data_IF_653031494142
#
_entry.id   IF_653031494142
#
_cell.length_a   1.000
_cell.length_b   1.000
_cell.length_c   1.000
_cell.angle_alpha   90.00
_cell.angle_beta   90.00
_cell.angle_gamma   90.00
#
_symmetry.space_group_name_H-M   'P 1'
#
loop_
_entity.id
_entity.type
_entity.pdbx_description
1 polymer ?
#
# COMPACT_ATOMS: atom_id res chain seq x y z
N UNK A 1 -20.70 37.26 17.33
CA UNK A 1 -19.86 38.29 17.37
C UNK A 1 -18.67 38.42 18.05
N UNK A 2 -17.71 38.87 17.05
CA UNK A 2 -15.95 39.03 17.46
C UNK A 2 -15.92 39.86 19.00
N UNK A 3 -14.95 38.85 19.46
CA UNK A 3 -14.61 39.48 21.11
C UNK A 3 -13.59 40.59 20.58
N UNK A 4 -14.24 41.90 21.68
CA UNK A 4 -13.08 42.97 21.26
C UNK A 4 -11.74 42.88 21.37
N UNK A 5 -11.29 43.55 20.62
CA UNK A 5 -9.43 43.12 20.82
C UNK A 5 -8.71 43.44 22.14
N UNK A 6 -9.78 44.06 22.96
CA UNK A 6 -8.97 43.94 24.40
C UNK A 6 -9.27 42.67 25.54
N UNK A 7 -10.43 41.78 25.40
CA UNK A 7 -10.92 40.81 25.93
C UNK A 7 -9.75 39.86 25.10
N UNK A 8 -9.01 39.67 24.07
CA UNK A 8 -8.54 38.81 22.75
C UNK A 8 -6.98 39.24 24.00
N UNK A 9 -6.14 40.40 24.24
CA UNK A 9 -5.55 40.30 24.54
C UNK A 9 -5.43 40.44 26.43
N UNK A 10 -6.50 40.83 27.02
CA UNK A 10 -6.52 40.30 28.63
C UNK A 10 -6.80 39.13 28.80
N UNK A 11 -7.36 37.97 27.56
CA UNK A 11 -8.03 37.12 28.20
C UNK A 11 -6.90 36.26 28.76
N UNK A 12 -5.26 35.61 28.37
CA UNK A 12 -4.37 35.32 28.84
C UNK A 12 -4.15 35.17 30.56
N UNK A 13 -4.00 36.21 30.97
CA UNK A 13 -4.10 37.10 32.29
C UNK A 13 -5.21 36.77 32.76
N UNK A 14 -6.35 36.96 32.49
CA UNK A 14 -7.00 36.73 33.18
C UNK A 14 -7.54 34.90 33.36
N UNK A 15 -6.98 33.90 31.81
CA UNK A 15 -6.91 32.70 32.47
C UNK A 15 -6.19 32.42 33.38
N UNK A 16 -4.41 32.63 33.42
CA UNK A 16 -3.85 32.75 34.21
C UNK A 16 -4.50 33.14 35.64
N UNK A 17 -5.08 34.03 36.18
CA UNK A 17 -5.81 34.28 37.43
C UNK A 17 -7.26 33.38 37.70
N UNK A 18 -7.49 32.66 36.92
CA UNK A 18 -8.22 31.48 37.31
C UNK A 18 -8.18 30.22 37.48
N UNK A 19 -6.70 29.59 36.60
CA UNK A 19 -6.10 28.93 36.93
C UNK A 19 -5.42 29.21 37.90
N UNK A 20 -4.72 30.11 38.67
CA UNK A 20 -3.89 29.99 39.55
C UNK A 20 -4.84 29.98 41.18
N UNK A 21 -6.29 30.48 40.91
CA UNK A 21 -7.32 30.10 41.56
C UNK A 21 -7.96 29.07 41.99
N UNK A 22 -8.15 28.61 40.84
CA UNK A 22 -8.52 26.83 40.81
C UNK A 22 -8.12 25.95 41.69
N UNK A 23 -6.80 26.13 41.94
CA UNK A 23 -5.95 25.17 42.97
C UNK A 23 -6.02 26.07 44.15
N UNK A 24 -6.12 27.05 44.51
CA UNK A 24 -6.25 27.69 45.67
C UNK A 24 -7.29 27.12 46.60
N UNK A 25 -6.96 26.53 47.58
CA UNK A 25 -8.24 25.92 48.77
C UNK A 25 -7.89 27.23 49.43
N UNK A 26 -9.40 27.85 50.17
CA UNK A 26 -9.40 28.94 51.02
C UNK A 26 -8.86 28.53 51.78
N UNK A 27 -9.13 27.73 53.32
CA UNK A 27 -8.21 27.55 54.57
C UNK A 27 -7.99 25.64 54.16
N UNK A 28 -6.55 25.88 55.22
CA UNK A 28 -5.85 24.95 55.41
C UNK A 28 -6.44 24.36 56.57
N UNK A 29 -6.84 23.66 57.25
CA UNK A 29 -7.26 22.74 58.50
C UNK A 29 -6.26 22.09 58.86
N UNK A 30 -5.50 21.64 59.75
CA UNK A 30 -4.92 20.02 60.65
C UNK A 30 -5.99 19.62 61.02
N UNK A 31 -6.42 18.34 60.14
CA UNK A 31 -6.75 17.56 60.87
C UNK A 31 -5.82 16.37 61.41
N UNK A 32 -5.88 16.48 63.18
CA UNK A 32 -5.16 15.32 63.74
C UNK A 32 -5.53 14.02 63.40
N UNK A 33 -6.74 13.68 63.10
CA UNK A 33 -7.07 11.81 62.97
C UNK A 33 -6.37 11.67 61.63
N UNK A 34 -6.51 12.73 60.69
CA UNK A 34 -5.81 11.96 59.31
C UNK A 34 -4.55 11.77 59.24
N UNK A 35 -3.99 12.97 59.87
CA UNK A 35 -2.48 12.74 60.00
C UNK A 35 -1.87 11.44 60.84
N UNK A 36 -2.34 10.68 61.84
CA UNK A 36 -2.41 9.54 62.66
C UNK A 36 -2.49 8.58 61.76
N UNK A 37 -3.52 8.18 60.45
CA UNK A 37 -3.91 7.77 59.80
C UNK A 37 -3.11 7.82 58.69
N UNK A 38 -2.33 8.78 58.55
CA UNK A 38 -1.34 9.15 57.18
C UNK A 38 0.38 8.09 58.14
N UNK A 39 0.21 9.03 59.20
CA UNK A 39 1.32 8.55 59.65
C UNK A 39 1.96 6.73 60.23
N UNK A 40 0.69 6.12 60.33
CA UNK A 40 0.18 4.54 60.16
C UNK A 40 -0.07 3.98 59.28
N UNK A 41 -0.73 4.83 58.55
CA UNK A 41 -1.60 3.65 56.68
C UNK A 41 -0.39 3.77 56.21
N UNK A 42 0.70 3.63 56.49
CA UNK A 42 2.28 3.50 54.84
C UNK A 42 2.01 2.38 54.01
N UNK A 43 1.32 1.35 54.57
CA UNK A 43 0.57 -0.10 53.73
C UNK A 43 -0.10 0.24 53.01
N UNK A 44 -1.29 0.98 53.09
CA UNK A 44 -2.61 1.74 52.65
C UNK A 44 -2.12 2.74 51.78
N UNK A 45 -1.47 3.29 51.95
CA UNK A 45 -0.52 4.64 50.86
C UNK A 45 0.09 3.15 49.50
N UNK A 46 0.68 2.41 50.01
CA UNK A 46 1.88 1.89 48.93
C UNK A 46 0.86 0.97 48.05
N UNK A 47 -0.54 0.40 48.72
CA UNK A 47 -1.57 -0.08 48.06
C UNK A 47 -1.93 0.78 47.04
N UNK A 48 -2.57 2.23 47.65
CA UNK A 48 -3.46 2.93 46.77
C UNK A 48 -1.88 3.73 45.52
N UNK A 49 -1.08 4.11 46.11
CA UNK A 49 -0.11 4.42 44.92
C UNK A 49 -0.15 3.02 44.08
N UNK A 50 -0.22 1.78 44.22
CA UNK A 50 0.10 0.87 43.05
C UNK A 50 -1.02 0.94 42.19
N UNK A 51 -2.21 0.40 42.76
CA UNK A 51 -3.48 0.51 42.28
C UNK A 51 -3.93 1.68 41.70
N UNK A 52 -3.59 3.36 42.46
CA UNK A 52 -3.36 4.76 40.89
C UNK A 52 -2.82 4.56 40.00
N UNK A 53 -0.98 3.66 40.14
CA UNK A 53 -0.35 3.45 38.49
C UNK A 53 -0.75 2.60 37.51
N UNK A 54 -1.68 1.67 38.11
CA UNK A 54 -2.51 0.79 37.23
C UNK A 54 -3.67 1.30 36.62
N UNK A 55 -4.46 2.20 37.48
CA UNK A 55 -5.33 2.67 36.55
C UNK A 55 -4.77 3.71 35.50
N UNK A 56 -4.02 4.54 36.15
CA UNK A 56 -3.43 5.75 35.24
C UNK A 56 -2.83 4.70 33.74
N UNK A 57 -2.23 3.44 34.11
CA UNK A 57 -1.73 2.85 32.93
C UNK A 57 -3.05 1.93 32.21
N UNK A 58 -4.11 2.07 32.93
CA UNK A 58 -4.97 1.16 31.87
C UNK A 58 -6.06 2.32 31.14
N UNK A 59 -6.26 3.42 31.83
CA UNK A 59 -6.46 4.73 31.30
C UNK A 59 -5.84 5.14 30.19
N UNK A 60 -4.40 4.98 30.26
CA UNK A 60 -3.54 5.43 28.71
C UNK A 60 -3.83 4.43 27.83
N UNK A 61 -4.23 3.09 27.86
CA UNK A 61 -3.89 1.78 27.22
C UNK A 61 -5.70 1.85 26.48
N UNK A 62 -6.13 2.27 27.18
CA UNK A 62 -8.06 2.44 26.92
C UNK A 62 -7.92 3.63 25.72
N UNK A 63 -7.46 4.91 26.31
CA UNK A 63 -6.96 5.93 25.23
C UNK A 63 -6.44 5.47 23.90
N UNK A 64 -5.12 5.40 24.17
CA UNK A 64 -4.44 4.18 22.59
C UNK A 64 -5.47 3.54 21.88
N UNK A 65 -5.86 2.84 22.60
CA UNK A 65 -6.96 1.54 21.52
C UNK A 65 -8.05 2.79 21.04
N UNK A 66 -8.60 3.61 21.40
CA UNK A 66 -9.09 4.53 20.88
C UNK A 66 -9.10 5.11 19.72
N UNK A 67 -8.03 5.82 20.25
CA UNK A 67 -7.33 6.66 19.01
C UNK A 67 -6.36 5.60 18.03
N UNK A 68 -5.87 4.40 18.45
CA UNK A 68 -5.80 3.63 17.10
C UNK A 68 -6.68 3.23 15.97
N UNK A 69 -8.11 2.42 16.75
CA UNK A 69 -9.37 2.39 16.27
C UNK A 69 -9.57 3.43 15.47
N UNK A 70 -9.73 5.11 16.00
CA UNK A 70 -10.07 6.12 15.05
C UNK A 70 -8.87 6.24 13.79
N UNK A 71 -7.97 6.43 14.40
CA UNK A 71 -6.85 6.70 13.02
C UNK A 71 -6.97 5.17 12.09
N UNK A 72 -7.14 3.99 11.77
CA UNK A 72 -7.99 3.13 11.04
C UNK A 72 -9.07 3.54 10.61
N UNK A 73 -10.05 4.02 11.30
CA UNK A 73 -10.99 4.28 10.75
C UNK A 73 -11.04 5.77 9.73
N UNK A 74 -9.85 6.26 10.14
CA UNK A 74 -9.78 7.45 9.46
C UNK A 74 -9.06 6.87 7.83
N UNK A 75 -7.96 5.97 8.08
CA UNK A 75 -7.17 5.80 6.83
C UNK A 75 -8.45 4.76 5.93
N UNK A 76 -9.38 3.79 6.69
CA UNK A 76 -10.21 3.09 5.47
C UNK A 76 -11.01 4.14 4.93
N UNK A 77 -11.58 5.86 5.21
CA UNK A 77 -12.53 6.44 4.71
C UNK A 77 -11.32 7.14 3.46
N UNK A 78 -9.99 7.76 3.99
CA UNK A 78 -9.22 8.09 2.78
C UNK A 78 -8.98 7.01 1.84
N UNK A 79 -8.79 5.81 1.95
CA UNK A 79 -8.62 4.89 1.13
C UNK A 79 -9.69 4.51 0.56
N UNK A 80 -10.80 4.54 0.50
CA UNK A 80 -12.36 4.58 -0.12
C UNK A 80 -12.27 5.71 -0.58
N UNK A 81 -12.36 7.13 -0.08
CA UNK A 81 -11.83 7.87 -0.87
C UNK A 81 -11.07 8.37 -1.96
N UNK A 82 -10.08 8.11 -1.82
CA UNK A 82 -8.80 8.07 -2.60
C UNK A 82 -9.04 7.07 -3.71
N UNK A 83 -9.89 5.72 -3.56
CA UNK A 83 -10.80 4.64 -4.80
C UNK A 83 -11.78 5.65 -5.42
N UNK A 84 -12.60 6.36 -4.56
CA UNK A 84 -13.68 6.37 -5.85
C UNK A 84 -13.23 7.83 -6.28
N UNK A 85 -12.14 8.76 -6.11
CA UNK A 85 -11.31 9.69 -6.71
C UNK A 85 -11.01 9.17 -8.13
N UNK A 86 -9.99 8.29 -7.76
CA UNK A 86 -9.62 7.12 -9.16
C UNK A 86 -10.68 6.86 -9.65
N UNK A 87 -11.45 5.98 -9.07
CA UNK A 87 -12.67 5.66 -9.96
C UNK A 87 -13.44 7.01 -11.11
N UNK A 88 -13.46 7.95 -9.98
CA UNK A 88 -14.18 9.26 -11.26
C UNK A 88 -13.41 9.35 -12.37
N UNK A 89 -11.98 9.29 -11.88
CA UNK A 89 -11.02 10.27 -13.12
C UNK A 89 -10.88 9.06 -14.10
N UNK A 90 -11.11 7.91 -14.37
CA UNK A 90 -11.21 6.19 -14.77
C UNK A 90 -12.71 6.43 -15.63
N UNK A 91 -13.16 6.68 -14.96
CA UNK A 91 -14.88 7.07 -14.95
C UNK A 91 -14.84 7.69 -16.07
N UNK A 92 -14.40 9.37 -16.11
CA UNK A 92 -14.49 10.63 -16.97
C UNK A 92 -13.52 10.17 -18.02
N UNK A 93 -12.63 9.54 -17.94
CA UNK A 93 -11.53 9.42 -19.65
C UNK A 93 -12.06 7.81 -19.57
N UNK A 94 -13.32 6.88 -19.77
CA UNK A 94 -13.75 5.89 -20.17
C UNK A 94 -14.60 6.66 -21.14
N UNK A 95 -15.63 7.78 -20.55
CA UNK A 95 -16.93 8.41 -21.37
C UNK A 95 -16.41 9.06 -22.03
N UNK A 96 -15.14 9.00 -22.97
CA UNK A 96 -14.88 9.94 -24.09
C UNK A 96 -15.09 8.73 -25.30
N UNK A 97 -16.06 8.53 -25.99
CA UNK A 97 -16.76 7.40 -27.19
C UNK A 97 -18.04 6.89 -27.18
N UNK A 98 -18.31 7.07 -25.97
CA UNK A 98 -20.09 6.41 -26.33
C UNK A 98 -21.04 7.23 -26.49
N UNK A 99 -21.36 8.41 -27.12
CA UNK A 99 -22.63 8.83 -27.74
C UNK A 99 -23.38 7.56 -28.99
N UNK A 100 -24.15 6.79 -28.30
CA UNK A 100 -25.25 5.92 -28.49
C UNK A 100 -25.02 4.46 -27.73
N UNK A 101 -25.92 5.17 -26.81
CA UNK A 101 -27.08 3.96 -26.51
C UNK A 101 -28.18 3.90 -25.15
N UNK A 102 -29.44 4.16 -25.80
CA UNK A 102 -30.47 4.45 -24.74
C UNK A 102 -30.82 4.40 -23.68
N UNK A 103 -31.48 5.25 -22.88
CA UNK A 103 -32.52 5.03 -21.31
C UNK A 103 -32.56 3.97 -20.99
N UNK A 104 -32.16 3.15 -20.02
CA UNK A 104 -33.31 2.32 -19.96
C UNK A 104 -33.31 2.55 -18.35
N UNK A 105 -34.36 3.11 -17.20
CA UNK A 105 -34.52 3.58 -16.07
C UNK A 105 -34.57 2.06 -15.52
N UNK A 106 -34.20 1.62 -14.72
CA UNK A 106 -34.21 0.21 -13.71
C UNK A 106 -34.58 0.55 -12.33
N UNK A 107 -35.53 1.09 -11.58
CA UNK A 107 -35.74 1.12 -10.23
C UNK A 107 -35.88 -0.61 -9.87
N UNK A 108 -35.03 -1.24 -9.25
CA UNK A 108 -35.63 -1.41 -7.77
C UNK A 108 -34.74 -1.99 -6.90
N UNK A 109 -34.90 -1.92 -5.20
CA UNK A 109 -35.23 -2.85 -4.32
C UNK A 109 -33.57 -3.13 -3.60
N UNK A 110 -33.00 -2.28 -2.77
CA UNK A 110 -32.43 -3.11 -1.66
C UNK A 110 -33.37 -4.22 -0.35
N UNK A 111 -32.97 -5.78 -0.60
CA UNK A 111 -32.86 -6.13 0.66
C UNK A 111 -31.56 -6.72 1.05
N UNK A 112 -31.23 -6.67 2.52
CA UNK A 112 -29.96 -7.22 2.87
C UNK A 112 -30.36 -9.02 3.25
N UNK A 113 -29.35 -9.58 2.79
CA UNK A 113 -28.84 -11.03 3.54
C UNK A 113 -27.64 -11.63 3.70
N UNK A 114 -27.24 -10.98 4.74
CA UNK A 114 -26.81 -12.11 6.08
C UNK A 114 -26.26 -13.25 5.70
N UNK A 115 -24.86 -13.05 5.81
CA UNK A 115 -24.12 -14.81 6.32
C UNK A 115 -24.54 -16.17 6.17
N UNK A 116 -23.41 -16.40 5.23
CA UNK A 116 -23.72 -17.94 5.69
C UNK A 116 -21.98 -18.62 4.86
N UNK A 117 -21.41 -18.83 5.92
CA UNK A 117 -20.36 -19.87 5.77
C UNK A 117 -20.09 -20.80 4.12
N UNK A 118 -18.94 -20.23 3.49
CA UNK A 118 -18.35 -21.31 2.74
C UNK A 118 -16.72 -21.84 3.67
N UNK A 119 -16.73 -22.77 4.11
CA UNK A 119 -15.55 -23.24 4.46
C UNK A 119 -14.76 -23.65 3.13
N UNK A 120 -13.45 -23.65 2.60
CA UNK A 120 -12.57 -24.17 1.70
C UNK A 120 -11.98 -24.82 2.46
N UNK A 121 -11.57 -25.78 2.12
CA UNK A 121 -10.71 -27.10 2.43
C UNK A 121 -9.66 -26.99 2.26
N UNK A 122 -8.29 -27.18 2.75
CA UNK A 122 -7.10 -26.92 2.52
C UNK A 122 -7.00 -28.70 2.14
N UNK A 123 -6.66 -28.23 0.84
CA UNK A 123 -5.47 -29.49 0.05
C UNK A 123 -4.16 -28.65 -0.67
N UNK A 124 -3.30 -28.76 0.43
CA UNK A 124 -1.98 -28.57 0.24
C UNK A 124 -1.42 -29.40 -0.64
N UNK A 125 -1.47 -29.11 -2.36
CA UNK A 125 -0.80 -29.65 -2.54
C UNK A 125 0.03 -28.76 -3.74
N UNK A 126 1.20 -28.55 -3.12
CA UNK A 126 2.39 -27.35 -2.87
C UNK A 126 3.60 -27.75 -4.21
N UNK A 127 2.64 -27.47 -5.33
CA UNK A 127 3.59 -28.24 -6.73
C UNK A 127 4.90 -27.50 -6.67
N UNK A 128 6.00 -29.08 -6.37
CA UNK A 128 7.15 -28.99 -6.33
C UNK A 128 7.72 -29.27 -7.48
N UNK A 129 8.08 -27.55 -8.18
CA UNK A 129 8.61 -27.57 -9.55
C UNK A 129 9.75 -29.00 -9.99
N UNK A 130 9.60 -28.71 -11.23
CA UNK A 130 11.13 -30.28 -11.92
C UNK A 130 12.19 -29.77 -11.12
N UNK A 131 12.51 -30.73 -10.30
CA UNK A 131 14.09 -31.10 -9.60
C UNK A 131 15.30 -30.61 -10.93
N UNK A 132 15.97 -29.56 -11.06
CA UNK A 132 16.78 -29.38 -12.08
C UNK A 132 17.74 -30.51 -11.47
N UNK A 133 18.07 -31.77 -11.67
CA UNK A 133 19.50 -32.34 -12.43
C UNK A 133 20.80 -31.60 -12.60
N UNK A 134 21.44 -31.59 -11.68
CA UNK A 134 23.09 -31.16 -12.11
C UNK A 134 23.35 -32.12 -13.38
N UNK A 135 23.52 -31.56 -14.60
CA UNK A 135 24.23 -32.40 -15.48
C UNK A 135 24.98 -30.91 -16.54
N UNK A 136 25.66 -30.84 -16.34
CA UNK A 136 26.74 -30.00 -17.58
C UNK A 136 25.97 -29.11 -17.86
N UNK A 137 26.85 -27.62 -18.26
CA UNK A 137 27.53 -27.11 -19.50
C UNK A 137 26.75 -26.80 -20.55
N UNK A 138 25.64 -25.61 -20.93
CA UNK A 138 25.75 -24.96 -21.87
C UNK A 138 24.64 -23.99 -21.74
N UNK A 139 25.65 -22.99 -21.78
CA UNK A 139 25.05 -21.06 -22.15
C UNK A 139 24.55 -21.35 -23.32
N UNK A 140 23.01 -21.53 -23.31
CA UNK A 140 22.31 -20.87 -24.03
C UNK A 140 21.17 -19.68 -23.95
N UNK A 141 21.32 -18.72 -23.95
CA UNK A 141 20.07 -17.68 -23.57
C UNK A 141 19.21 -17.60 -24.18
N UNK A 142 17.97 -18.06 -24.11
CA UNK A 142 16.90 -17.95 -24.47
C UNK A 142 16.54 -16.26 -24.79
N UNK A 143 16.75 -16.14 -25.63
CA UNK A 143 16.49 -14.57 -25.97
C UNK A 143 15.48 -14.55 -27.77
N UNK A 144 14.61 -14.69 -27.83
CA UNK A 144 13.07 -15.32 -28.68
C UNK A 144 13.94 -15.39 -30.48
N UNK A 145 14.45 -16.72 -30.98
CA UNK A 145 14.79 -16.76 -31.89
C UNK A 145 13.34 -17.89 -32.23
N UNK A 146 12.45 -17.45 -33.10
CA UNK A 146 11.53 -17.84 -33.89
C UNK A 146 11.85 -19.23 -34.49
N UNK A 147 11.09 -19.96 -35.13
CA UNK A 147 11.82 -21.57 -35.63
C UNK A 147 12.39 -21.69 -36.81
N UNK A 148 11.99 -20.36 -37.67
CA UNK A 148 12.57 -20.07 -38.82
C UNK A 148 14.69 -19.47 -38.76
N UNK A 149 15.12 -20.30 -39.59
CA UNK A 149 16.01 -20.78 -39.23
C UNK A 149 17.69 -20.17 -39.50
N UNK A 150 18.72 -20.05 -38.56
CA UNK A 150 19.85 -19.78 -38.99
C UNK A 150 20.88 -20.39 -40.05
N UNK A 151 21.73 -20.39 -41.16
CA UNK A 151 22.17 -20.65 -42.25
C UNK A 151 23.02 -21.77 -41.08
N UNK A 152 22.26 -23.41 -41.52
CA UNK A 152 23.36 -24.56 -40.96
C UNK A 152 24.15 -25.42 -42.44
N UNK A 153 24.93 -25.18 -42.19
CA UNK A 153 26.35 -25.47 -43.26
C UNK A 153 26.78 -26.83 -42.31
N UNK A 154 26.16 -28.12 -43.40
CA UNK A 154 26.65 -28.79 -43.37
C UNK A 154 28.30 -29.56 -43.83
N UNK A 155 28.98 -29.97 -43.17
CA UNK A 155 30.41 -30.49 -43.92
C UNK A 155 30.58 -32.03 -43.02
N UNK A 156 30.66 -32.42 -44.13
CA UNK A 156 30.71 -34.16 -43.78
C UNK A 156 32.15 -34.53 -44.54
N UNK A 157 32.95 -34.77 -43.08
CA UNK A 157 34.38 -35.08 -43.93
C UNK A 157 34.64 -36.81 -43.89
N UNK A 158 33.36 -37.68 -43.84
CA UNK A 158 33.67 -39.08 -44.06
C UNK A 158 33.30 -39.34 -45.13
N UNK A 159 34.12 -40.40 -45.68
CA UNK A 159 34.63 -41.25 -46.89
C UNK A 159 33.03 -42.08 -48.00
N UNK A 160 32.42 -42.17 -46.79
CA UNK A 160 31.21 -43.56 -46.47
C UNK A 160 29.88 -42.81 -47.52
N UNK A 161 29.70 -41.48 -47.01
CA UNK A 161 28.48 -40.57 -47.56
C UNK A 161 28.35 -41.24 -49.55
N UNK A 162 27.03 -41.38 -49.59
CA UNK A 162 27.25 -41.39 -51.26
C UNK A 162 27.45 -39.84 -52.02
N UNK A 163 27.75 -38.84 -51.55
CA UNK A 163 28.27 -37.54 -52.35
C UNK A 163 29.30 -36.78 -51.44
N UNK A 164 30.76 -36.58 -52.03
CA UNK A 164 31.32 -36.16 -51.27
C UNK A 164 31.49 -34.57 -52.20
N UNK A 165 30.88 -33.53 -51.03
CA UNK A 165 30.94 -32.10 -51.46
C UNK A 165 29.73 -31.16 -50.49
N UNK A 166 30.00 -29.79 -50.30
CA UNK A 166 29.12 -28.89 -49.59
C UNK A 166 27.52 -29.09 -50.56
N UNK A 167 26.50 -29.29 -50.19
CA UNK A 167 25.22 -29.03 -50.19
C UNK A 167 25.06 -27.77 -49.43
N UNK A 168 23.88 -26.83 -50.77
CA UNK A 168 23.40 -26.12 -50.10
C UNK A 168 22.00 -26.25 -50.58
N UNK A 169 21.29 -26.24 -49.37
CA UNK A 169 19.78 -26.25 -49.52
C UNK A 169 19.52 -25.02 -49.55
N UNK A 170 18.48 -23.91 -50.97
CA UNK A 170 18.06 -23.07 -50.74
C UNK A 170 16.58 -23.37 -50.28
N UNK A 171 15.84 -22.90 -49.80
CA UNK A 171 14.73 -22.93 -49.00
C UNK A 171 13.92 -21.38 -49.83
N UNK A 172 13.77 -21.15 -50.60
CA UNK A 172 12.75 -20.53 -51.16
C UNK A 172 11.56 -19.98 -50.54
N UNK A 173 11.39 -18.93 -50.10
CA UNK A 173 10.16 -18.68 -49.35
C UNK A 173 8.80 -19.29 -50.33
N UNK A 174 7.81 -20.34 -50.08
CA UNK A 174 6.48 -20.16 -50.37
C UNK A 174 6.09 -18.50 -50.16
N UNK A 175 5.65 -18.08 -51.05
CA UNK A 175 5.25 -16.74 -51.31
C UNK A 175 3.39 -17.32 -51.10
N UNK A 176 3.07 -17.03 -49.74
CA UNK A 176 1.66 -17.69 -49.26
C UNK A 176 0.41 -16.98 -50.36
N UNK A 177 0.17 -17.73 -51.12
CA UNK A 177 -0.88 -17.04 -52.03
C UNK A 177 -1.80 -16.05 -51.71
N UNK A 178 -2.43 -16.11 -49.94
CA UNK A 178 -3.21 -15.77 -49.68
C UNK A 178 -3.05 -14.24 -48.89
N UNK A 179 -1.37 -14.44 -48.84
CA UNK A 179 -0.82 -13.07 -48.42
C UNK A 179 -2.11 -11.78 -48.56
N UNK A 180 -2.83 -11.20 -47.92
CA UNK A 180 -4.04 -10.24 -48.29
C UNK A 180 -2.93 -9.25 -47.53
N UNK A 181 -2.86 -8.36 -48.56
CA UNK A 181 -2.19 -6.86 -48.28
C UNK A 181 -3.54 -5.94 -47.13
N UNK A 182 -2.89 -5.75 -46.19
CA UNK A 182 -3.68 -5.52 -44.71
C UNK A 182 -4.19 -3.65 -45.66
N UNK A 183 -3.22 -3.18 -46.05
CA UNK A 183 -3.01 -1.93 -46.54
C UNK A 183 -4.61 -1.38 -47.41
N UNK A 184 -4.62 -2.88 -48.43
CA UNK A 184 -6.04 -2.95 -49.18
C UNK A 184 -7.29 -3.10 -48.31
N UNK A 185 -7.04 -3.98 -47.54
CA UNK A 185 -8.38 -4.53 -46.42
C UNK A 185 -8.58 -2.92 -45.84
N UNK A 186 -7.62 -2.16 -45.64
CA UNK A 186 -7.62 -1.26 -44.35
C UNK A 186 -8.49 -0.19 -45.94
N UNK A 187 -7.98 0.27 -46.95
CA UNK A 187 -8.65 1.13 -48.01
C UNK A 187 -10.10 0.92 -48.11
N UNK A 188 -10.31 -0.67 -48.06
CA UNK A 188 -11.90 -1.06 -48.56
C UNK A 188 -12.39 -0.71 -47.34
N UNK A 189 -11.57 -0.58 -45.90
CA UNK A 189 -13.06 -0.18 -44.94
C UNK A 189 -12.51 1.09 -44.04
N UNK A 190 -12.10 1.78 -45.17
CA UNK A 190 -12.11 3.20 -45.28
C UNK A 190 -10.52 3.68 -43.41
N UNK A 191 -10.30 2.97 -43.27
CA UNK A 191 -9.36 2.96 -41.98
C UNK A 191 -8.17 3.59 -42.33
N UNK A 192 -7.58 4.42 -41.64
CA UNK A 192 -6.50 5.01 -41.45
C UNK A 192 -5.55 4.18 -40.66
N UNK A 193 -4.53 3.60 -41.58
CA UNK A 193 -3.59 2.85 -40.85
C UNK A 193 -1.95 3.47 -40.58
N UNK A 194 -2.40 4.91 -40.69
CA UNK A 194 -0.98 5.95 -39.96
C UNK A 194 -1.42 6.23 -38.51
N UNK A 195 -2.89 5.95 -37.65
CA UNK A 195 -3.45 5.55 -36.71
C UNK A 195 -2.99 5.08 -35.46
N UNK A 196 -3.18 3.40 -36.18
CA UNK A 196 -3.10 2.47 -35.49
C UNK A 196 -1.67 2.52 -34.48
N UNK A 197 -1.07 2.59 -34.47
CA UNK A 197 0.12 2.92 -33.08
C UNK A 197 -0.91 3.68 -31.50
N UNK A 198 -1.73 4.91 -32.01
CA UNK A 198 -2.69 5.71 -30.92
C UNK A 198 -3.43 4.76 -30.79
N UNK A 199 -4.00 4.42 -31.69
CA UNK A 199 -5.57 3.63 -30.93
C UNK A 199 -4.81 2.37 -30.26
N UNK A 200 -3.82 1.76 -30.58
CA UNK A 200 -2.91 0.73 -29.35
C UNK A 200 -2.73 1.09 -28.21
N UNK A 201 -1.91 2.14 -28.15
CA UNK A 201 -1.40 2.55 -27.47
C UNK A 201 -3.11 3.11 -25.98
N UNK A 202 -4.27 3.46 -26.83
CA UNK A 202 -5.09 3.79 -26.51
C UNK A 202 -5.95 2.62 -25.54
N UNK A 203 -5.84 1.96 -26.53
CA UNK A 203 -6.79 -0.07 -26.01
C UNK A 203 -5.86 -0.66 -24.58
N UNK A 204 -4.55 -0.47 -25.37
CA UNK A 204 -3.42 -1.01 -23.69
C UNK A 204 -4.09 0.10 -22.41
N UNK A 205 -4.09 1.26 -22.75
CA UNK A 205 -4.00 2.12 -21.67
C UNK A 205 -5.55 1.92 -20.63
N UNK A 206 -6.59 1.40 -21.70
CA UNK A 206 -7.95 1.20 -21.22
C UNK A 206 -7.80 -0.21 -20.26
N UNK A 207 -7.04 -0.83 -21.17
CA UNK A 207 -7.28 -1.98 -20.35
C UNK A 207 -6.69 -1.87 -19.05
N UNK A 208 -5.43 -0.97 -19.03
CA UNK A 208 -4.81 -1.57 -17.94
C UNK A 208 -5.71 -0.74 -16.72
N UNK A 209 -6.45 0.75 -17.36
CA UNK A 209 -7.92 1.62 -16.29
C UNK A 209 -9.02 0.18 -15.62
N UNK A 210 -9.17 -0.67 -16.44
CA UNK A 210 -9.80 -1.72 -16.02
C UNK A 210 -9.29 -2.50 -15.44
N UNK A 211 -8.27 -3.15 -15.52
CA UNK A 211 -7.57 -3.91 -14.79
C UNK A 211 -7.08 -3.62 -13.52
N UNK A 212 -6.90 -2.21 -13.09
CA UNK A 212 -7.11 -1.32 -11.99
C UNK A 212 -8.42 -1.28 -11.68
N UNK A 213 -9.29 -1.16 -12.01
CA UNK A 213 -10.72 -0.86 -11.45
C UNK A 213 -11.24 -2.45 -10.92
N UNK A 214 -11.44 -3.45 -11.48
CA UNK A 214 -10.91 -5.04 -11.35
C UNK A 214 -10.14 -5.00 -10.09
N UNK A 215 -9.15 -4.30 -9.80
CA UNK A 215 -8.18 -4.81 -8.80
C UNK A 215 -7.12 -6.17 -9.05
N UNK A 216 -7.27 -6.32 -10.49
CA UNK A 216 -6.52 -7.49 -10.72
C UNK A 216 -4.87 -6.62 -11.27
N UNK A 217 -4.86 -5.80 -11.35
CA UNK A 217 -3.52 -4.88 -11.12
C UNK A 217 -2.77 -5.36 -10.36
N UNK A 218 -1.60 -6.86 -10.74
CA UNK A 218 -0.92 -7.21 -9.70
C UNK A 218 0.44 -6.38 -9.08
N UNK A 219 0.52 -5.50 -10.02
CA UNK A 219 1.64 -4.35 -9.63
C UNK A 219 1.28 -3.59 -8.19
N UNK A 220 0.39 -3.15 -7.94
CA UNK A 220 -0.03 -2.53 -6.66
C UNK A 220 0.57 -3.49 -5.54
N UNK A 221 2.44 -3.18 -5.16
CA UNK A 221 2.79 -3.22 -4.14
C UNK A 221 2.19 -2.46 -2.94
N UNK A 222 1.63 -2.99 -2.16
CA UNK A 222 1.30 -2.24 -0.94
C UNK A 222 2.17 -1.31 -0.33
N UNK A 223 2.26 -0.08 -0.39
CA UNK A 223 3.60 0.11 0.19
C UNK A 223 4.32 -0.06 1.35
N UNK A 224 4.98 -1.23 1.54
CA UNK A 224 5.42 -2.07 2.78
C UNK A 224 5.26 -0.91 4.10
N UNK A 225 4.78 -0.89 4.77
CA UNK A 225 3.64 -0.50 5.96
C UNK A 225 5.50 -0.47 6.74
N UNK A 226 6.13 0.77 6.89
CA UNK A 226 6.81 0.58 7.63
C UNK A 226 6.64 0.21 9.02
N UNK A 227 7.46 -1.23 9.65
CA UNK A 227 7.08 -1.59 10.95
C UNK A 227 7.27 -0.78 11.77
N UNK A 228 7.03 -0.05 12.59
CA UNK A 228 7.04 0.67 13.99
C UNK A 228 7.78 0.05 14.36
N UNK A 229 9.13 0.76 14.94
CA UNK A 229 9.69 -0.39 16.07
C UNK A 229 9.34 -0.69 17.21
N UNK A 230 9.13 -1.56 17.76
CA UNK A 230 8.43 -1.82 18.79
C UNK A 230 9.24 -0.75 20.21
N UNK A 231 8.81 0.10 20.58
CA UNK A 231 9.35 0.64 21.89
C UNK A 231 10.29 -0.91 23.20
N UNK A 232 10.72 -1.53 23.22
CA UNK A 232 11.08 -1.88 24.20
C UNK A 232 10.94 -1.11 25.13
N UNK A 233 10.13 -1.92 26.06
CA UNK A 233 9.95 -0.97 27.76
C UNK A 233 10.93 -1.52 28.32
N UNK A 234 12.22 -1.94 27.99
CA UNK A 234 13.29 -2.01 28.83
C UNK A 234 14.09 -0.55 29.55
N UNK A 235 13.53 -0.30 30.66
CA UNK A 235 14.27 0.51 31.40
C UNK A 235 15.68 0.75 30.50
N UNK A 236 16.09 2.29 30.27
CA UNK A 236 16.85 2.52 29.43
C UNK A 236 18.15 2.22 30.66
N UNK A 237 19.29 1.93 31.08
CA UNK A 237 20.20 2.03 32.07
C UNK A 237 20.34 3.41 31.90
N UNK A 238 21.04 4.28 33.35
CA UNK A 238 21.04 5.51 33.94
C UNK A 238 22.20 6.07 32.59
N UNK A 239 23.49 5.43 31.66
CA UNK A 239 24.21 5.61 31.11
C UNK A 239 23.74 5.75 29.33
N UNK A 240 22.52 4.61 29.08
CA UNK A 240 21.95 4.88 28.36
C UNK A 240 20.94 6.15 27.91
N UNK A 241 20.13 6.55 29.22
CA UNK A 241 19.63 8.08 29.25
C UNK A 241 20.40 9.24 28.73
N UNK A 242 21.33 8.94 29.37
CA UNK A 242 22.72 10.25 29.28
C UNK A 242 23.10 10.82 28.14
N UNK A 243 23.13 9.27 27.33
CA UNK A 243 23.33 8.90 25.78
C UNK A 243 22.22 9.27 24.67
N UNK A 244 21.16 9.34 24.96
CA UNK A 244 20.09 9.15 24.36
C UNK A 244 19.51 11.09 24.91
N UNK A 245 19.80 11.41 25.95
CA UNK A 245 19.41 12.80 26.24
C UNK A 245 20.31 13.97 25.14
N UNK A 246 21.78 13.36 25.42
CA UNK A 246 22.64 13.72 24.39
C UNK A 246 22.52 14.13 22.74
N UNK A 247 21.97 12.51 22.34
CA UNK A 247 21.40 12.89 21.42
C UNK A 247 20.34 13.08 20.65
N UNK A 248 19.04 13.37 21.54
CA UNK A 248 17.69 14.11 21.52
C UNK A 248 18.52 15.99 21.48
N UNK A 249 19.07 16.50 22.01
CA UNK A 249 19.91 18.11 22.18
C UNK A 249 20.55 18.00 20.79
N UNK A 250 21.01 16.95 20.50
CA UNK A 250 22.39 17.11 19.11
C UNK A 250 21.32 17.22 18.03
N UNK A 251 19.88 16.41 18.23
CA UNK A 251 19.13 16.97 17.12
C UNK A 251 18.37 17.84 16.89
N UNK A 252 18.20 18.78 18.18
CA UNK A 252 17.10 19.96 18.84
C UNK A 252 18.28 20.78 18.20
N UNK A 253 19.49 20.99 18.40
CA UNK A 253 20.77 22.35 18.14
C UNK A 253 20.41 21.89 16.62
N UNK A 254 20.85 21.02 15.82
CA UNK A 254 21.02 20.67 14.46
C UNK A 254 19.17 21.15 13.77
N UNK A 255 17.99 20.98 14.21
CA UNK A 255 17.07 21.40 13.29
C UNK A 255 16.80 22.94 13.75
N UNK A 256 17.17 23.62 14.47
CA UNK A 256 17.74 24.72 14.85
C UNK A 256 18.25 25.58 14.07
N UNK A 257 19.44 25.03 13.71
CA UNK A 257 20.55 25.55 12.77
C UNK A 257 20.30 25.81 11.34
N UNK A 258 19.06 24.97 10.90
CA UNK A 258 18.60 24.53 9.60
C UNK A 258 17.40 25.37 9.44
#
# INVERSE_FOLDING_TARGET
>A
MSKPNRDILSGGERYHHRKAKAHRVDEVTFDKEKRIDFLTGFHKRKLQRKKHAQELAEEQNKQQRIEERAKIREERKERVQLRLAELQKIGDSIKVDDEDDDDEETEEKEEPNNDKKRKRVTVDEEWHGFDEGEDSNGDIASSGRGILKVRQVYKIESNEGPVIGTSEVTIEPLENPNVVDVSDIAKMNNVDLSKSGKVLEDSINRAKDYARLLGMDDEYEEPKRQKKKKKDRKYLSKRERKIKQLKDKKASLHRKNR
#
